data_IF_734211129315
#
_entry.id   IF_734211129315
#
_cell.length_a   1.000
_cell.length_b   1.000
_cell.length_c   1.000
_cell.angle_alpha   90.00
_cell.angle_beta   90.00
_cell.angle_gamma   90.00
#
_symmetry.space_group_name_H-M   'P 1'
#
loop_
_entity.id
_entity.type
_entity.pdbx_description
1 polymer ?
#
# COMPACT_ATOMS: atom_id res chain seq x y z
N UNK A 1 -16.46 8.09 -26.48
CA UNK A 1 -17.16 9.10 -25.51
C UNK A 1 -17.06 8.50 -24.06
N UNK A 2 -16.03 8.65 -23.67
CA UNK A 2 -15.48 8.12 -22.06
C UNK A 2 -15.89 9.22 -21.30
N UNK A 3 -16.44 9.52 -19.94
CA UNK A 3 -17.43 10.13 -19.77
C UNK A 3 -17.12 11.08 -18.62
N UNK A 4 -17.36 12.64 -18.67
CA UNK A 4 -16.84 13.43 -17.51
C UNK A 4 -17.15 12.78 -16.45
N UNK A 5 -18.33 11.96 -16.46
CA UNK A 5 -18.16 11.35 -14.95
C UNK A 5 -17.16 10.81 -14.09
N UNK A 6 -16.64 9.91 -15.10
CA UNK A 6 -15.10 8.82 -14.93
C UNK A 6 -14.53 9.94 -13.75
N UNK A 7 -13.82 10.79 -13.98
CA UNK A 7 -12.57 11.31 -14.43
C UNK A 7 -13.58 13.07 -13.38
N UNK A 8 -14.72 13.23 -13.54
CA UNK A 8 -15.12 14.34 -12.67
C UNK A 8 -14.89 15.93 -13.72
N UNK A 9 -13.89 15.48 -14.90
CA UNK A 9 -13.36 16.37 -15.41
C UNK A 9 -14.35 17.20 -16.72
N UNK A 10 -15.07 18.32 -16.83
CA UNK A 10 -15.56 19.04 -17.68
C UNK A 10 -15.27 19.41 -19.47
N UNK A 11 -15.64 19.13 -20.33
CA UNK A 11 -14.78 19.36 -21.74
C UNK A 11 -14.60 20.57 -22.13
N UNK A 12 -15.38 21.28 -21.25
CA UNK A 12 -15.20 23.25 -21.45
C UNK A 12 -13.83 23.58 -20.64
N UNK A 13 -13.34 22.93 -19.59
CA UNK A 13 -11.71 22.92 -19.19
C UNK A 13 -12.91 24.01 -18.11
N UNK A 14 -14.16 23.79 -17.45
CA UNK A 14 -14.86 24.68 -16.15
C UNK A 14 -14.43 23.81 -14.80
N UNK A 15 -14.29 24.31 -13.60
CA UNK A 15 -13.94 23.53 -12.85
C UNK A 15 -14.30 24.47 -11.03
N UNK A 16 -14.70 23.50 -10.84
CA UNK A 16 -14.87 24.10 -8.61
C UNK A 16 -16.30 23.99 -8.95
N UNK A 17 -17.37 24.69 -7.82
CA UNK A 17 -18.32 23.94 -7.25
C UNK A 17 -19.59 24.79 -8.39
N UNK A 18 -19.05 26.05 -8.81
CA UNK A 18 -19.92 26.62 -9.54
C UNK A 18 -20.16 26.37 -11.29
N UNK A 19 -19.26 24.65 -10.99
CA UNK A 19 -19.39 24.29 -12.06
C UNK A 19 -19.74 22.96 -12.39
N UNK A 20 -20.87 22.49 -11.77
CA UNK A 20 -21.28 21.00 -10.93
C UNK A 20 -20.71 20.21 -12.41
N UNK A 21 -20.40 18.37 -12.50
CA UNK A 21 -20.82 17.69 -13.54
C UNK A 21 -22.25 17.23 -13.04
N UNK A 22 -23.16 16.46 -14.05
CA UNK A 22 -24.29 16.40 -14.03
C UNK A 22 -24.82 14.94 -12.87
N UNK A 23 -24.11 15.13 -12.18
CA UNK A 23 -24.20 13.67 -10.76
C UNK A 23 -24.17 15.14 -9.58
N UNK A 24 -23.84 16.21 -9.79
CA UNK A 24 -24.05 17.43 -9.04
C UNK A 24 -22.94 17.78 -8.33
N UNK A 25 -21.33 16.59 -8.91
CA UNK A 25 -20.43 17.08 -7.50
C UNK A 25 -19.41 18.26 -8.72
N UNK A 26 -19.13 18.81 -7.76
CA UNK A 26 -17.68 20.07 -8.44
C UNK A 26 -17.02 19.62 -9.76
N UNK A 27 -16.75 19.82 -10.73
CA UNK A 27 -15.92 19.55 -11.93
C UNK A 27 -14.35 19.63 -11.32
N UNK A 28 -13.78 19.10 -11.99
CA UNK A 28 -12.15 19.10 -11.49
C UNK A 28 -11.53 19.47 -13.15
N UNK A 29 -10.19 19.58 -12.33
CA UNK A 29 -9.33 19.78 -13.31
C UNK A 29 -8.11 18.44 -13.71
N UNK A 30 -7.60 18.00 -14.84
CA UNK A 30 -7.37 16.51 -14.91
C UNK A 30 -5.55 16.95 -14.64
N UNK A 31 -5.22 15.93 -13.68
CA UNK A 31 -4.48 16.76 -12.90
C UNK A 31 -3.22 16.02 -13.74
N UNK A 32 -2.89 15.33 -14.88
CA UNK A 32 -2.25 14.62 -15.51
C UNK A 32 -2.16 15.66 -16.76
N UNK A 33 -3.10 16.59 -17.26
CA UNK A 33 -3.10 17.59 -18.28
C UNK A 33 -2.24 18.82 -18.38
N UNK A 34 -2.30 19.44 -19.16
CA UNK A 34 -1.30 20.91 -19.21
C UNK A 34 -2.20 22.07 -18.04
N UNK A 35 -3.30 21.79 -17.67
CA UNK A 35 -3.94 22.53 -16.70
C UNK A 35 -4.40 21.93 -15.75
N UNK A 36 -3.94 21.46 -15.11
CA UNK A 36 -3.67 20.81 -13.58
C UNK A 36 -4.72 21.35 -12.19
N UNK A 37 -4.91 22.81 -12.40
CA UNK A 37 -5.03 23.66 -11.34
C UNK A 37 -6.42 24.18 -11.40
N UNK A 38 -7.34 24.77 -11.10
CA UNK A 38 -8.36 25.13 -10.42
C UNK A 38 -8.52 26.80 -10.23
N UNK A 39 -8.54 27.53 -10.57
CA UNK A 39 -8.35 29.08 -10.13
C UNK A 39 -10.19 28.92 -9.56
N UNK A 40 -9.81 30.22 -8.98
CA UNK A 40 -11.25 30.98 -7.88
C UNK A 40 -11.97 31.19 -8.88
N UNK A 41 -11.64 31.42 -10.28
CA UNK A 41 -13.19 32.16 -11.04
C UNK A 41 -13.12 30.23 -11.99
N UNK A 42 -13.36 29.38 -11.68
CA UNK A 42 -13.37 27.91 -12.21
C UNK A 42 -12.90 27.61 -13.45
N UNK A 43 -11.78 27.82 -13.61
CA UNK A 43 -11.17 27.29 -14.99
C UNK A 43 -9.72 26.72 -14.43
N UNK A 44 -9.78 25.53 -15.42
CA UNK A 44 -8.24 24.74 -15.19
C UNK A 44 -7.33 25.47 -16.66
N UNK A 45 -5.83 25.70 -15.38
CA UNK A 45 -4.74 26.16 -16.01
C UNK A 45 -3.50 25.89 -14.89
N UNK A 46 -2.77 26.20 -15.45
CA UNK A 46 -1.51 25.86 -15.11
C UNK A 46 -0.44 27.04 -14.45
N UNK A 47 -0.95 28.53 -14.47
CA UNK A 47 0.04 29.37 -14.42
C UNK A 47 -0.46 29.91 -12.75
N UNK A 48 0.58 31.12 -12.45
CA UNK A 48 0.78 30.76 -10.95
C UNK A 48 -1.18 31.80 -10.52
N UNK A 49 -1.56 32.20 -11.51
CA UNK A 49 -3.20 32.50 -11.23
C UNK A 49 -3.78 31.24 -10.83
N UNK A 50 -3.36 30.01 -11.79
CA UNK A 50 -4.48 28.76 -11.09
C UNK A 50 -4.03 27.77 -10.19
N UNK A 51 -2.54 27.76 -9.43
CA UNK A 51 -2.25 26.76 -8.99
C UNK A 51 -0.89 27.45 -7.47
N UNK A 52 -0.95 28.59 -7.40
CA UNK A 52 -0.31 29.87 -6.40
C UNK A 52 -1.25 30.27 -5.46
N UNK A 53 -2.90 30.46 -5.94
CA UNK A 53 -3.77 31.99 -5.77
C UNK A 53 -4.70 31.21 -4.39
N UNK A 54 -4.82 32.06 -3.73
CA UNK A 54 -5.74 31.76 -2.61
C UNK A 54 -6.77 31.10 -2.63
N UNK A 55 -7.40 30.37 -2.57
CA UNK A 55 -8.40 29.32 -2.77
C UNK A 55 -8.75 28.51 -4.16
N UNK A 56 -7.27 28.58 -4.96
CA UNK A 56 -6.97 27.72 -5.84
C UNK A 56 -6.79 25.83 -5.35
N UNK A 57 -7.48 25.54 -5.95
CA UNK A 57 -7.50 24.01 -5.81
C UNK A 57 -6.51 22.97 -6.99
N UNK A 58 -5.21 22.45 -6.91
CA UNK A 58 -4.17 21.61 -7.33
C UNK A 58 -4.60 20.58 -7.40
N UNK A 59 -5.05 19.63 -8.10
CA UNK A 59 -5.73 18.22 -8.60
C UNK A 59 -4.19 17.58 -8.24
N UNK A 60 -3.32 17.63 -8.73
CA UNK A 60 -2.12 16.93 -8.70
C UNK A 60 -1.22 16.36 -7.05
N UNK A 61 -1.73 17.99 -6.09
CA UNK A 61 -1.36 17.52 -4.89
C UNK A 61 -2.97 16.70 -4.40
N UNK A 62 -3.87 17.01 -5.13
CA UNK A 62 -4.84 15.90 -4.13
C UNK A 62 -5.00 14.49 -4.60
N UNK A 63 -4.46 14.54 -6.02
CA UNK A 63 -4.17 12.82 -5.87
C UNK A 63 -3.11 12.41 -5.38
N UNK A 64 -2.18 13.13 -5.11
CA UNK A 64 -0.53 12.40 -4.81
C UNK A 64 -0.97 12.39 -3.34
N UNK A 65 -1.84 13.45 -2.59
CA UNK A 65 -1.76 13.55 -1.34
C UNK A 65 -0.56 14.68 -0.48
N UNK A 66 0.24 15.11 -1.36
CA UNK A 66 1.69 15.42 -1.51
C UNK A 66 1.49 17.08 -1.53
N UNK A 67 1.67 18.30 -0.52
CA UNK A 67 1.79 19.36 -0.96
C UNK A 67 2.91 19.76 -1.23
N UNK A 68 2.94 21.36 -2.56
CA UNK A 68 4.32 21.57 -3.51
C UNK A 68 4.93 22.47 -2.36
N UNK A 69 4.45 22.89 -1.13
CA UNK A 69 5.55 23.46 -0.06
C UNK A 69 6.30 22.50 0.87
N UNK A 70 6.41 20.83 0.75
CA UNK A 70 6.67 19.80 1.09
C UNK A 70 6.47 19.60 2.71
N UNK A 71 5.01 20.10 3.16
CA UNK A 71 4.04 20.54 4.81
C UNK A 71 3.58 19.11 4.99
N UNK A 72 3.51 18.34 5.53
CA UNK A 72 2.38 17.09 5.97
C UNK A 72 1.71 17.40 7.21
N UNK A 73 0.83 16.10 7.48
CA UNK A 73 0.22 15.76 8.65
C UNK A 73 -0.69 16.52 8.94
N UNK A 74 -1.80 16.71 9.90
CA UNK A 74 -2.94 16.81 10.23
C UNK A 74 -3.10 18.44 10.47
N UNK A 75 -1.38 19.19 11.12
CA UNK A 75 -2.01 20.45 10.92
C UNK A 75 -1.83 21.44 9.48
N UNK A 76 -1.51 20.57 8.53
CA UNK A 76 -1.30 20.98 6.80
C UNK A 76 -2.25 20.65 6.10
N UNK A 77 -3.31 20.12 6.47
CA UNK A 77 -4.02 19.25 5.29
C UNK A 77 -4.10 20.02 3.81
N UNK A 78 -4.52 19.22 2.63
CA UNK A 78 -5.09 19.68 1.44
C UNK A 78 -6.02 20.10 1.46
N UNK A 79 -6.53 20.87 -0.07
CA UNK A 79 -7.57 21.64 -0.07
C UNK A 79 -8.88 20.84 -0.05
N UNK A 80 -8.81 19.37 0.55
CA UNK A 80 -9.86 18.79 0.57
C UNK A 80 -10.30 18.07 1.73
N UNK A 81 -9.02 18.73 2.97
CA UNK A 81 -9.04 18.38 4.32
C UNK A 81 -8.34 16.91 4.77
N UNK A 82 -7.89 16.60 3.73
CA UNK A 82 -7.15 15.36 4.37
C UNK A 82 -5.94 15.93 4.51
N UNK A 83 -4.91 14.87 5.69
CA UNK A 83 -3.65 15.45 6.11
C UNK A 83 -2.86 15.45 5.16
N UNK A 84 -2.30 16.41 4.77
CA UNK A 84 -0.70 16.59 4.00
C UNK A 84 0.32 14.85 3.98
N UNK A 85 0.57 14.47 2.94
CA UNK A 85 1.85 13.60 2.96
C UNK A 85 3.13 13.93 2.46
N UNK A 86 4.06 12.83 2.86
CA UNK A 86 5.54 12.86 1.52
C UNK A 86 5.46 12.01 0.83
N UNK A 87 6.00 12.17 -0.05
CA UNK A 87 6.20 11.47 -1.32
C UNK A 87 7.18 10.24 -0.99
N UNK A 88 6.78 8.98 -1.25
CA UNK A 88 6.96 8.12 -0.46
C UNK A 88 8.45 7.36 -1.24
N UNK A 89 8.19 7.81 -2.39
CA UNK A 89 9.89 7.82 -3.71
C UNK A 89 10.24 8.83 -3.68
N UNK A 90 10.30 10.24 -2.87
CA UNK A 90 11.28 10.92 -3.01
C UNK A 90 12.11 11.12 -2.06
N UNK A 91 13.25 11.58 -2.29
CA UNK A 91 14.27 12.10 -0.80
C UNK A 91 14.01 12.19 0.38
N UNK A 92 12.71 12.71 0.90
CA UNK A 92 12.06 12.67 1.82
C UNK A 92 11.14 12.71 1.96
N UNK A 93 10.83 11.11 2.61
CA UNK A 93 9.44 10.11 2.62
C UNK A 93 8.75 10.22 4.24
N UNK A 94 9.61 10.81 5.23
CA UNK A 94 9.22 11.07 6.41
C UNK A 94 8.70 12.29 6.74
N UNK A 95 7.64 12.34 7.11
CA UNK A 95 6.57 13.39 8.25
C UNK A 95 6.83 13.30 9.44
N UNK A 96 8.02 14.89 9.41
CA UNK A 96 8.24 14.58 11.13
C UNK A 96 7.16 15.65 11.60
N UNK A 97 6.90 15.19 13.04
CA UNK A 97 5.86 16.18 13.92
C UNK A 97 5.83 17.45 13.86
N UNK A 98 6.79 18.35 13.14
CA UNK A 98 6.39 19.72 13.07
C UNK A 98 5.38 20.02 11.65
N UNK A 99 5.65 18.43 10.88
CA UNK A 99 4.55 18.69 9.65
C UNK A 99 5.66 19.17 8.73
N UNK A 100 7.53 18.75 8.40
CA UNK A 100 8.29 18.84 7.23
C UNK A 100 8.04 17.00 7.01
N UNK A 101 8.51 17.23 5.19
CA UNK A 101 8.54 16.01 4.99
C UNK A 101 10.21 16.39 4.83
N UNK A 102 11.14 15.18 5.39
CA UNK A 102 12.33 14.74 4.89
C UNK A 102 12.87 13.33 5.12
N UNK A 103 14.04 13.68 5.18
CA UNK A 103 15.01 11.97 5.38
C UNK A 103 15.97 11.82 6.54
N UNK A 104 16.04 12.85 7.24
CA UNK A 104 17.06 12.55 8.62
C UNK A 104 16.13 12.08 9.84
N UNK A 105 16.70 11.72 10.28
CA UNK A 105 16.73 10.79 11.90
C UNK A 105 15.46 11.43 12.91
N UNK A 106 15.32 13.09 12.60
CA UNK A 106 14.59 13.73 13.14
C UNK A 106 13.46 13.77 12.43
N UNK A 107 13.40 13.39 11.01
CA UNK A 107 12.03 13.17 10.05
C UNK A 107 11.15 11.86 10.55
N UNK A 108 12.78 11.14 10.35
CA UNK A 108 11.83 9.16 10.37
C UNK A 108 12.55 8.46 11.76
N UNK A 109 12.95 9.02 12.53
CA UNK A 109 12.96 8.02 13.88
C UNK A 109 12.75 8.87 15.13
N UNK A 110 11.49 9.74 15.23
CA UNK A 110 11.26 10.27 16.18
C UNK A 110 9.95 9.51 16.91
N UNK A 111 9.11 10.15 17.87
CA UNK A 111 8.39 9.71 18.10
C UNK A 111 6.86 10.34 17.31
N UNK A 112 6.30 9.25 16.42
CA UNK A 112 5.15 10.33 16.45
C UNK A 112 5.23 10.78 14.60
N UNK A 113 6.68 10.40 14.07
CA UNK A 113 6.59 10.31 12.59
C UNK A 113 5.98 9.66 11.86
N UNK A 114 5.80 10.07 10.49
CA UNK A 114 5.13 8.95 9.74
C UNK A 114 6.20 8.87 8.56
N UNK A 115 6.83 7.58 8.02
CA UNK A 115 7.44 7.07 7.25
C UNK A 115 6.22 6.81 6.15
N UNK A 116 6.36 7.59 5.05
CA UNK A 116 5.49 7.01 3.67
C UNK A 116 6.11 5.56 3.13
N UNK A 117 7.44 5.85 3.28
CA UNK A 117 7.83 4.54 2.36
C UNK A 117 7.83 3.16 3.31
N UNK A 118 7.38 3.65 4.46
CA UNK A 118 7.45 1.95 4.98
C UNK A 118 5.93 1.77 4.66
N UNK A 119 4.57 2.90 4.79
CA UNK A 119 3.70 2.63 4.87
C UNK A 119 3.22 1.63 2.91
N UNK A 120 4.03 2.20 1.88
CA UNK A 120 3.87 1.60 1.04
C UNK A 120 4.42 0.68 0.70
N UNK A 121 5.41 -0.08 0.80
CA UNK A 121 5.88 -1.03 1.08
C UNK A 121 5.48 -2.24 2.25
N UNK A 122 4.70 -1.84 3.09
CA UNK A 122 4.36 -2.22 4.26
C UNK A 122 5.50 -2.38 5.48
N UNK A 123 6.59 -2.39 5.19
CA UNK A 123 7.75 -3.13 5.87
C UNK A 123 8.25 -1.91 6.69
N UNK A 124 9.09 -2.30 7.45
CA UNK A 124 9.38 -1.37 8.42
C UNK A 124 10.84 -0.76 8.41
N UNK A 125 11.41 0.05 8.14
CA UNK A 125 12.46 1.10 8.32
C UNK A 125 13.76 0.58 9.73
N UNK A 126 12.90 -0.07 10.82
CA UNK A 126 13.39 -0.53 11.85
C UNK A 126 13.98 -2.40 11.84
N UNK A 127 13.24 -3.15 10.70
CA UNK A 127 13.38 -4.09 10.35
C UNK A 127 12.10 -5.13 11.63
N UNK A 128 11.00 -4.40 11.94
CA UNK A 128 10.62 -4.96 13.04
C UNK A 128 8.78 -5.59 11.94
N UNK A 129 8.45 -6.10 12.52
CA UNK A 129 7.47 -6.86 12.01
C UNK A 129 6.14 -7.50 12.65
N UNK A 130 5.07 -8.05 12.39
CA UNK A 130 3.82 -8.78 13.01
C UNK A 130 2.99 -7.40 13.71
N UNK A 131 2.21 -7.85 14.05
CA UNK A 131 0.76 -7.18 14.95
C UNK A 131 0.77 -6.58 16.18
N UNK A 132 2.50 -6.82 16.74
CA UNK A 132 2.72 -6.10 18.13
C UNK A 132 3.87 -5.23 17.49
N UNK A 133 4.22 -4.46 16.63
CA UNK A 133 5.21 -3.60 15.35
C UNK A 133 4.35 -3.32 14.52
N UNK A 134 2.91 -2.65 14.53
CA UNK A 134 2.47 -2.09 13.12
C UNK A 134 2.93 -0.69 13.20
N UNK A 135 2.39 -0.68 11.49
CA UNK A 135 2.98 0.70 10.81
C UNK A 135 2.46 1.92 11.37
N UNK A 136 2.18 3.19 11.11
CA UNK A 136 1.82 4.27 11.24
C UNK A 136 -0.05 4.13 11.03
N UNK A 137 -0.61 3.34 9.96
CA UNK A 137 -1.99 3.44 10.07
C UNK A 137 -2.61 1.93 10.68
N UNK A 138 -1.88 1.19 11.68
CA UNK A 138 -2.05 0.55 12.43
C UNK A 138 -2.00 -1.06 11.82
N UNK A 139 -1.56 -1.38 10.37
CA UNK A 139 -1.57 -2.74 9.80
C UNK A 139 -0.05 -3.24 10.42
N UNK A 140 -0.09 -4.61 10.37
CA UNK A 140 1.23 -5.34 10.79
C UNK A 140 2.05 -5.26 10.03
N UNK A 141 3.24 -4.75 10.42
CA UNK A 141 4.64 -4.52 9.96
C UNK A 141 4.79 -5.61 9.18
N UNK A 142 5.47 -5.97 7.96
CA UNK A 142 5.91 -7.06 6.72
C UNK A 142 7.22 -7.18 6.86
N UNK A 143 8.10 -7.97 6.69
CA UNK A 143 9.08 -8.07 5.87
C UNK A 143 9.44 -7.95 4.45
N UNK A 144 10.00 -7.69 4.00
CA UNK A 144 10.65 -7.55 2.53
C UNK A 144 10.66 -8.76 1.86
N UNK A 145 9.89 -9.77 1.22
CA UNK A 145 9.85 -10.97 0.57
C UNK A 145 11.26 -11.15 -0.29
N UNK A 146 11.62 -9.99 -0.79
CA UNK A 146 12.68 -10.03 -1.63
C UNK A 146 14.44 -9.51 -0.97
N UNK A 147 13.88 -9.15 0.34
CA UNK A 147 15.43 -9.28 0.92
C UNK A 147 16.51 -10.26 1.48
N UNK A 148 17.10 -10.00 2.12
CA UNK A 148 17.97 -10.63 3.08
C UNK A 148 17.35 -11.18 4.63
N UNK A 149 16.26 -10.84 4.62
CA UNK A 149 15.28 -10.77 6.16
C UNK A 149 13.96 -11.23 5.66
N UNK A 150 13.53 -12.10 4.96
CA UNK A 150 11.73 -12.31 4.21
C UNK A 150 10.92 -12.58 5.31
N UNK A 151 11.98 -13.23 6.43
CA UNK A 151 10.57 -14.05 7.55
C UNK A 151 10.42 -13.10 8.89
N UNK A 152 9.45 -13.15 8.94
CA UNK A 152 9.04 -12.53 10.68
C UNK A 152 9.17 -13.50 11.44
N UNK A 153 9.85 -13.89 12.52
CA UNK A 153 10.08 -14.46 13.80
C UNK A 153 8.81 -13.83 14.39
N UNK A 154 8.36 -14.62 15.79
CA UNK A 154 7.58 -14.46 16.30
C UNK A 154 7.77 -13.23 17.46
N UNK A 155 8.71 -12.85 17.59
CA UNK A 155 9.74 -11.85 18.63
C UNK A 155 9.42 -9.97 17.61
N UNK A 156 9.08 -10.29 16.69
CA UNK A 156 8.87 -9.35 15.72
C UNK A 156 9.93 -8.94 14.71
N UNK A 157 10.92 -9.88 14.37
CA UNK A 157 12.16 -8.99 13.70
C UNK A 157 12.12 -9.80 12.38
N UNK A 158 12.48 -9.10 11.46
CA UNK A 158 12.66 -9.97 9.72
C UNK A 158 14.49 -10.11 9.89
N UNK A 159 14.08 -11.65 9.48
CA UNK A 159 15.55 -11.79 9.75
C UNK A 159 15.73 -13.69 8.31
N UNK A 160 16.29 -13.87 8.50
CA UNK A 160 16.37 -15.59 7.33
C UNK A 160 16.83 -17.01 8.23
N UNK A 161 17.27 -16.89 9.54
CA UNK A 161 17.69 -17.97 10.06
C UNK A 161 16.52 -19.26 10.51
N UNK A 162 16.66 -20.23 10.78
CA UNK A 162 15.58 -21.11 11.16
C UNK A 162 14.70 -20.34 12.50
N UNK A 163 15.38 -19.84 13.38
CA UNK A 163 14.89 -18.99 14.17
C UNK A 163 13.57 -17.87 14.01
N UNK A 164 13.92 -17.66 12.20
CA UNK A 164 12.97 -16.76 11.77
C UNK A 164 11.94 -17.37 11.03
N UNK A 165 12.38 -17.71 10.18
CA UNK A 165 11.83 -19.26 9.02
C UNK A 165 11.22 -19.96 9.33
N UNK A 166 10.96 -20.86 10.48
CA UNK A 166 11.04 -22.37 10.39
C UNK A 166 10.87 -22.44 12.23
N UNK A 167 10.17 -21.50 12.87
CA UNK A 167 9.46 -21.30 14.14
C UNK A 167 8.42 -21.81 14.47
N UNK A 168 7.44 -22.00 14.97
CA UNK A 168 6.15 -22.12 15.04
C UNK A 168 5.92 -20.41 15.20
N UNK A 169 4.80 -20.46 14.07
CA UNK A 169 3.87 -18.88 13.69
C UNK A 169 5.06 -17.61 13.38
N UNK A 170 6.09 -18.59 12.87
CA UNK A 170 6.59 -17.25 12.01
C UNK A 170 6.15 -17.24 10.71
N UNK A 171 5.93 -15.72 10.22
CA UNK A 171 5.79 -15.68 8.78
C UNK A 171 6.75 -15.48 7.79
N UNK A 172 6.86 -16.42 6.69
CA UNK A 172 7.72 -16.01 5.14
C UNK A 172 6.90 -15.34 4.46
N UNK A 173 7.53 -13.91 4.02
CA UNK A 173 6.52 -13.35 3.19
C UNK A 173 6.40 -13.92 1.57
N UNK A 174 7.78 -14.66 1.58
CA UNK A 174 7.48 -15.46 0.11
C UNK A 174 7.00 -16.18 -0.23
N UNK A 175 6.44 -16.73 0.65
CA UNK A 175 5.01 -18.00 0.89
C UNK A 175 3.99 -17.08 1.01
N UNK A 176 3.32 -15.82 1.02
CA UNK A 176 2.54 -14.97 1.52
C UNK A 176 2.37 -14.70 -0.03
N UNK A 177 3.15 -14.33 -0.76
CA UNK A 177 3.21 -13.88 -2.18
C UNK A 177 3.14 -14.96 -3.05
N UNK A 178 2.92 -15.95 -2.84
CA UNK A 178 2.58 -17.07 -3.37
C UNK A 178 0.93 -17.64 -3.19
N UNK A 179 0.43 -16.66 -2.37
CA UNK A 179 -0.67 -17.51 -1.61
C UNK A 179 -0.85 -18.22 -0.70
N UNK A 180 0.63 -18.58 0.53
CA UNK A 180 0.67 -19.68 1.53
C UNK A 180 -0.18 -19.48 2.87
N UNK A 181 -0.41 -19.79 3.56
CA UNK A 181 -1.35 -19.21 4.79
C UNK A 181 -0.19 -19.70 6.05
N UNK A 182 -0.08 -19.11 6.67
CA UNK A 182 0.50 -19.22 8.15
C UNK A 182 -0.26 -20.36 8.78
N UNK A 183 -1.59 -20.74 8.85
CA UNK A 183 -2.37 -21.66 9.66
C UNK A 183 -2.54 -22.74 8.52
N UNK A 184 -1.50 -23.23 7.60
CA UNK A 184 -1.31 -24.35 6.44
C UNK A 184 -2.69 -24.92 6.66
N UNK A 185 -3.82 -23.76 5.69
CA UNK A 185 -4.87 -24.24 5.23
C UNK A 185 -4.49 -23.93 3.56
N UNK A 186 -5.11 -24.63 3.00
CA UNK A 186 -5.39 -24.75 1.19
C UNK A 186 -6.37 -24.86 0.54
N UNK A 187 -6.21 -24.70 -0.80
CA UNK A 187 -7.39 -25.16 -1.45
C UNK A 187 -8.30 -24.24 -1.58
N UNK A 188 -9.63 -24.41 -2.35
CA UNK A 188 -10.87 -23.05 -2.46
C UNK A 188 -11.79 -22.76 -1.34
N UNK A 189 -11.70 -24.10 -0.32
CA UNK A 189 -12.35 -23.53 1.46
C UNK A 189 -11.16 -22.77 1.67
N UNK A 190 -10.40 -22.32 1.30
CA UNK A 190 -9.70 -21.32 2.43
C UNK A 190 -9.03 -19.88 1.32
N UNK A 191 -9.47 -19.33 1.56
CA UNK A 191 -8.86 -18.45 0.59
C UNK A 191 -8.16 -17.55 0.92
N UNK A 192 -7.12 -16.70 0.56
CA UNK A 192 -6.17 -15.55 0.30
C UNK A 192 -7.34 -14.48 0.33
N UNK A 193 -6.80 -12.74 1.04
CA UNK A 193 -7.26 -11.51 0.93
C UNK A 193 -7.84 -11.51 -0.82
N UNK A 194 -7.18 -11.89 -1.51
CA UNK A 194 -7.67 -11.35 -2.83
C UNK A 194 -9.03 -12.53 -3.45
N UNK A 195 -9.65 -13.40 -2.50
CA UNK A 195 -10.40 -14.14 -2.55
C UNK A 195 -10.16 -15.73 -3.91
N UNK A 196 -8.71 -15.61 -3.87
CA UNK A 196 -8.20 -16.76 -4.33
C UNK A 196 -7.94 -17.74 -3.72
N UNK A 197 -8.43 -19.69 -3.94
CA UNK A 197 -7.79 -20.40 -3.37
C UNK A 197 -6.49 -20.45 -2.73
N UNK A 198 -5.95 -20.65 -1.70
CA UNK A 198 -4.61 -20.66 -0.58
C UNK A 198 -3.83 -21.64 -0.94
N UNK A 199 -2.50 -21.95 -1.43
CA UNK A 199 -1.63 -22.85 -1.94
C UNK A 199 -0.88 -23.45 -0.78
N UNK A 200 -0.02 -24.21 -1.06
CA UNK A 200 1.32 -24.84 -0.21
C UNK A 200 2.39 -24.52 -0.85
N UNK A 201 3.07 -24.03 0.19
CA UNK A 201 4.79 -23.77 -0.28
C UNK A 201 5.07 -24.64 -1.30
N UNK A 202 5.74 -24.64 -1.87
CA UNK A 202 6.22 -25.94 -3.26
C UNK A 202 7.75 -26.11 -3.07
N UNK A 203 7.98 -25.62 -1.89
CA UNK A 203 9.79 -26.15 -1.36
C UNK A 203 10.18 -26.27 0.16
N UNK A 204 8.43 -26.07 0.67
CA UNK A 204 8.46 -26.43 2.03
C UNK A 204 8.44 -28.30 2.56
N UNK A 205 8.48 -28.52 3.84
CA UNK A 205 8.43 -30.34 4.13
C UNK A 205 6.87 -30.67 4.14
N UNK A 206 5.98 -29.78 3.52
CA UNK A 206 4.73 -30.07 3.36
C UNK A 206 3.74 -29.25 1.90
N UNK A 207 4.52 -29.94 1.15
CA UNK A 207 3.74 -28.80 -0.27
C UNK A 207 2.89 -29.64 -1.12
N UNK A 208 2.13 -29.83 -0.34
CA UNK A 208 0.94 -31.04 -1.48
C UNK A 208 -0.60 -30.09 -0.50
N UNK A 209 -1.72 -30.15 -1.08
CA UNK A 209 -3.09 -29.45 -0.69
C UNK A 209 -3.45 -31.29 -0.32
N UNK A 210 -4.12 -31.77 0.64
CA UNK A 210 -5.07 -32.32 0.72
C UNK A 210 -6.16 -32.04 0.67
N UNK A 211 -7.65 -33.07 0.28
CA UNK A 211 -8.60 -33.11 -0.14
C UNK A 211 -9.23 -31.86 1.30
N UNK A 212 -9.13 -32.08 2.58
CA UNK A 212 -9.40 -31.48 3.38
C UNK A 212 -8.84 -30.24 3.55
N UNK A 213 -8.26 -29.79 2.68
CA UNK A 213 -7.44 -27.97 2.68
C UNK A 213 -6.86 -28.11 3.50
N UNK A 214 -5.48 -28.89 3.89
CA UNK A 214 -4.78 -29.19 4.47
C UNK A 214 -3.04 -29.42 4.03
N UNK A 215 -1.87 -28.60 4.04
CA UNK A 215 -0.74 -28.00 3.60
C UNK A 215 -0.12 -29.66 4.22
N UNK A 216 0.59 -30.49 3.77
CA UNK A 216 1.64 -31.74 4.17
C UNK A 216 1.93 -32.56 3.06
N UNK A 217 2.62 -33.61 3.46
CA UNK A 217 3.16 -34.14 2.42
C UNK A 217 2.92 -35.78 2.77
N UNK A 218 3.12 -36.90 2.32
CA UNK A 218 2.44 -38.42 2.04
C UNK A 218 1.64 -38.40 1.02
N UNK A 219 1.27 -39.69 1.13
CA UNK A 219 0.28 -40.22 0.38
C UNK A 219 -1.41 -39.49 0.52
N UNK A 220 -1.35 -38.86 1.49
CA UNK A 220 -2.94 -38.71 1.89
C UNK A 220 -3.07 -36.99 1.61
N UNK A 221 -1.22 -36.64 1.73
CA UNK A 221 -1.63 -35.29 1.05
C UNK A 221 -1.15 -34.96 -0.52
N UNK A 222 -0.31 -35.80 -1.31
CA UNK A 222 0.15 -35.71 -2.40
C UNK A 222 -0.24 -36.47 -3.27
N UNK A 223 -1.36 -37.66 -3.12
CA UNK A 223 -1.70 -38.73 -3.90
C UNK A 223 -2.92 -39.16 -3.65
N UNK A 224 -3.94 -38.62 -3.31
CA UNK A 224 -5.12 -38.78 -2.70
C UNK A 224 -5.92 -38.19 -4.04
N UNK A 225 -6.99 -38.77 -4.05
CA UNK A 225 -7.82 -38.34 -5.18
C UNK A 225 -8.10 -36.64 -4.84
N UNK A 226 -7.89 -35.78 -6.02
CA UNK A 226 -8.51 -34.56 -5.19
C UNK A 226 -7.58 -33.88 -4.83
N UNK A 227 -6.23 -34.12 -4.48
CA UNK A 227 -5.23 -33.70 -3.86
C UNK A 227 -3.70 -32.52 -4.70
N UNK A 228 -3.43 -32.19 -4.68
CA UNK A 228 -2.78 -30.80 -5.70
C UNK A 228 -1.63 -30.67 -5.10
N UNK A 229 -0.59 -31.45 -5.92
CA UNK A 229 0.69 -31.29 -5.56
C UNK A 229 1.14 -29.80 -6.13
N UNK A 230 1.89 -29.14 -5.28
CA UNK A 230 2.23 -27.80 -5.52
C UNK A 230 4.39 -27.78 -6.55
N UNK A 231 5.27 -28.59 -5.75
CA UNK A 231 6.29 -29.45 -6.50
C UNK A 231 6.27 -29.01 -8.20
N UNK A 232 7.62 -28.34 -8.21
CA UNK A 232 7.95 -28.41 -9.24
C UNK A 232 6.88 -26.87 -10.00
N UNK A 233 6.14 -26.16 -9.69
CA UNK A 233 5.53 -25.00 -9.85
C UNK A 233 6.39 -23.44 -9.69
N UNK A 234 6.50 -23.05 -10.68
CA UNK A 234 7.03 -21.97 -10.11
C UNK A 234 5.59 -20.73 -10.23
N UNK A 235 5.10 -20.57 -8.92
CA UNK A 235 3.76 -20.04 -8.89
C UNK A 235 4.27 -18.93 -9.13
N UNK A 236 3.90 -18.09 -10.32
CA UNK A 236 4.00 -16.76 -10.84
C UNK A 236 2.51 -16.12 -10.27
#
# INVERSE_FOLDING_TARGET
MFSELEKGVRSDGRCGPHYPLTNGQPGKCDPDSGGPCCSTDGWCGNTPGHCTCNGCIDYRELERGVRADGRCGPHYPLTNGQPGKCDPDSGGPCCSTDGWCGNTPYHCTCNGCIDYSDLERGVRGDGRCGSQYPLTNGQPGKCDPDSGGPCCSTDGWCGITPYHCTCYRCIDYRDLEQGVRDDGRCGSGFLQDNGQPSKCAPYSESPCCSWYGWCGSGHDYCSCSGCVDFRGKKLK
#
